data_IF_418387169672
#
_entry.id   IF_418387169672
#
_cell.length_a   1.000
_cell.length_b   1.000
_cell.length_c   1.000
_cell.angle_alpha   90.00
_cell.angle_beta   90.00
_cell.angle_gamma   90.00
#
_symmetry.space_group_name_H-M   'P 1'
#
loop_
_entity.id
_entity.type
_entity.pdbx_description
1 polymer ?
#
# COMPACT_ATOMS: atom_id res chain seq x y z
N UNK A 1 -17.22 20.77 8.66
CA UNK A 1 -16.70 20.03 9.29
C UNK A 1 -15.24 20.48 10.23
N UNK A 2 -15.11 19.88 11.30
CA UNK A 2 -14.35 20.16 12.27
C UNK A 2 -13.06 19.08 11.48
N UNK A 3 -12.15 19.77 11.74
CA UNK A 3 -10.61 19.43 11.54
C UNK A 3 -9.94 17.77 11.37
N UNK A 4 -9.96 17.50 12.71
CA UNK A 4 -9.94 15.94 13.27
C UNK A 4 -11.11 15.24 11.81
N UNK A 5 -12.14 15.59 11.46
CA UNK A 5 -13.07 14.90 10.82
C UNK A 5 -12.15 14.87 9.58
N UNK A 6 -12.11 16.02 9.30
CA UNK A 6 -11.15 16.31 7.59
C UNK A 6 -10.18 15.05 7.98
N UNK A 7 -9.10 14.98 8.91
CA UNK A 7 -8.25 14.71 8.40
C UNK A 7 -8.34 12.92 8.85
N UNK A 8 -8.94 12.54 9.51
CA UNK A 8 -9.72 11.14 9.97
C UNK A 8 -10.51 10.60 8.29
N UNK A 9 -10.98 11.19 7.62
CA UNK A 9 -11.86 11.31 5.93
C UNK A 9 -10.19 11.12 5.63
N UNK A 10 -9.36 11.92 5.20
CA UNK A 10 -8.05 12.20 4.32
C UNK A 10 -7.56 10.80 4.39
N UNK A 11 -7.64 10.03 5.99
CA UNK A 11 -6.51 8.84 6.28
C UNK A 11 -7.37 7.93 5.64
N UNK A 12 -8.54 7.94 6.16
CA UNK A 12 -9.72 6.54 5.19
C UNK A 12 -9.50 6.71 4.08
N UNK A 13 -9.68 7.83 2.95
CA UNK A 13 -9.67 8.07 1.71
C UNK A 13 -8.27 7.08 1.43
N UNK A 14 -6.90 7.40 1.69
CA UNK A 14 -5.41 7.01 1.86
C UNK A 14 -5.51 5.84 2.40
N UNK A 15 -5.81 5.10 2.72
CA UNK A 15 -6.20 3.59 3.41
C UNK A 15 -6.93 3.00 2.44
N UNK A 16 -7.60 3.45 1.78
CA UNK A 16 -8.76 2.67 0.82
C UNK A 16 -7.82 2.74 -0.36
N UNK A 17 -7.72 3.57 -1.01
CA UNK A 17 -6.73 3.75 -2.09
C UNK A 17 -5.40 2.97 -2.27
N UNK A 18 -4.58 2.66 -1.32
CA UNK A 18 -3.81 1.68 -0.67
C UNK A 18 -4.09 0.22 -0.68
N UNK A 19 -4.83 0.08 -0.11
CA UNK A 19 -4.74 -1.55 0.93
C UNK A 19 -6.47 -2.23 0.24
N UNK A 20 -7.59 -1.15 -0.17
CA UNK A 20 -9.02 -1.51 -0.43
C UNK A 20 -9.65 -2.09 0.42
N UNK A 21 -9.00 -1.64 1.76
CA UNK A 21 -9.68 -1.97 3.12
C UNK A 21 -10.29 -1.14 3.92
N UNK A 22 -11.22 -1.02 4.79
CA UNK A 22 -11.27 -0.26 5.93
C UNK A 22 -10.17 -0.06 7.11
N UNK A 23 -9.74 0.64 7.66
CA UNK A 23 -8.48 0.81 8.75
C UNK A 23 -9.47 0.30 10.26
N UNK A 24 -8.61 -0.18 10.91
CA UNK A 24 -9.60 -0.32 12.40
C UNK A 24 -9.28 0.84 12.93
N UNK A 25 -9.88 1.23 14.38
CA UNK A 25 -9.95 2.12 14.91
C UNK A 25 -8.83 2.49 15.47
N UNK A 26 -7.52 1.71 16.18
CA UNK A 26 -5.93 1.67 16.59
C UNK A 26 -5.05 2.04 15.30
N UNK A 27 -5.50 1.91 13.95
CA UNK A 27 -5.21 2.08 12.92
C UNK A 27 -5.30 3.82 12.60
N UNK A 28 -6.65 3.83 12.42
CA UNK A 28 -7.12 5.13 12.29
C UNK A 28 -6.58 6.63 13.67
N UNK A 29 -6.79 6.07 14.34
CA UNK A 29 -5.62 6.71 15.70
C UNK A 29 -4.20 7.09 15.86
N UNK A 30 -3.69 6.02 15.07
CA UNK A 30 -2.49 5.80 14.96
C UNK A 30 -2.13 6.95 14.03
N UNK A 31 -2.66 6.86 12.77
CA UNK A 31 -2.33 7.83 11.79
C UNK A 31 -2.90 9.44 11.94
N UNK A 32 -3.70 9.53 12.03
CA UNK A 32 -4.37 11.03 12.84
C UNK A 32 -3.10 11.66 13.62
N UNK A 33 -2.27 10.75 14.66
CA UNK A 33 -1.23 11.39 15.17
C UNK A 33 -0.11 11.61 14.77
N UNK A 34 -0.01 10.84 13.81
CA UNK A 34 0.95 10.98 12.51
C UNK A 34 0.87 12.51 11.63
N UNK A 35 -0.47 12.52 11.62
CA UNK A 35 -0.94 14.06 10.49
C UNK A 35 -0.98 14.97 11.90
N UNK A 36 -1.61 15.22 12.65
CA UNK A 36 -1.30 16.25 14.03
C UNK A 36 -0.08 16.70 14.00
N UNK A 37 1.05 15.86 14.03
CA UNK A 37 2.34 15.68 14.47
C UNK A 37 3.56 16.71 13.64
N UNK A 38 2.31 16.87 11.93
CA UNK A 38 3.26 17.74 10.78
C UNK A 38 3.18 16.58 10.25
N UNK A 39 2.81 15.57 9.68
CA UNK A 39 3.20 14.80 8.80
C UNK A 39 2.57 15.13 7.66
N UNK A 40 3.23 15.30 6.66
CA UNK A 40 2.46 15.25 5.06
C UNK A 40 1.80 14.22 4.61
N UNK A 41 0.69 14.37 4.30
CA UNK A 41 -0.03 13.21 3.71
C UNK A 41 0.77 12.13 2.64
N UNK A 42 1.50 13.03 1.75
CA UNK A 42 2.20 12.77 0.26
C UNK A 42 3.59 11.46 1.68
N UNK A 43 3.67 12.49 2.70
CA UNK A 43 5.15 11.04 3.05
C UNK A 43 4.46 10.19 3.94
N UNK A 44 3.15 10.35 3.86
CA UNK A 44 2.65 9.20 5.22
C UNK A 44 2.52 8.05 3.81
N UNK A 45 1.86 8.69 2.81
CA UNK A 45 1.12 7.18 2.29
C UNK A 45 2.83 7.01 0.99
N UNK A 46 3.35 8.00 1.00
CA UNK A 46 4.94 7.38 0.69
C UNK A 46 5.56 6.17 1.47
N UNK A 47 5.29 6.38 2.98
CA UNK A 47 5.98 5.58 3.63
C UNK A 47 5.47 4.23 3.76
N UNK A 48 4.02 4.49 3.79
CA UNK A 48 2.81 2.88 3.70
C UNK A 48 3.24 2.02 2.11
N UNK A 49 3.59 2.99 1.32
CA UNK A 49 4.18 1.86 0.16
C UNK A 49 5.22 1.66 -0.04
N UNK A 50 5.87 1.64 1.04
CA UNK A 50 6.72 1.07 1.31
C UNK A 50 7.06 0.02 2.46
N UNK A 51 6.23 -0.31 2.83
CA UNK A 51 5.73 -1.36 3.85
C UNK A 51 5.62 -2.54 3.26
N UNK A 52 6.30 -3.82 4.26
CA UNK A 52 5.73 -4.86 3.84
C UNK A 52 4.55 -6.02 3.34
N UNK A 53 3.05 -4.51 4.24
CA UNK A 53 1.98 -4.91 4.13
C UNK A 53 1.54 -4.51 2.66
N UNK A 54 1.76 -3.75 1.97
CA UNK A 54 2.23 -2.51 1.28
C UNK A 54 2.46 -3.78 -0.44
N UNK A 55 3.77 -4.18 -0.02
CA UNK A 55 4.23 -4.98 -0.92
C UNK A 55 3.33 -6.39 -1.44
N UNK A 56 2.59 -6.48 -0.05
CA UNK A 56 1.81 -7.67 -0.53
C UNK A 56 2.15 -9.27 -1.09
N UNK A 57 3.24 -9.36 -0.50
CA UNK A 57 4.00 -10.58 -0.64
C UNK A 57 4.08 -11.23 0.66
N UNK A 58 3.72 -12.82 0.92
CA UNK A 58 4.74 -13.14 2.25
C UNK A 58 5.11 -14.64 1.90
N UNK A 59 6.44 -14.64 2.86
CA UNK A 59 7.68 -15.70 1.97
C UNK A 59 7.62 -16.32 3.80
N UNK A 60 7.65 -18.02 3.36
CA UNK A 60 7.66 -18.78 4.29
C UNK A 60 8.77 -18.67 5.53
N UNK A 61 8.54 -18.34 6.56
CA UNK A 61 9.54 -18.04 7.67
C UNK A 61 10.79 -19.37 7.48
N UNK A 62 10.77 -20.43 7.49
CA UNK A 62 11.87 -21.51 7.12
C UNK A 62 12.37 -21.50 5.99
N UNK A 63 12.36 -20.88 5.14
CA UNK A 63 13.17 -20.92 3.84
C UNK A 63 14.26 -20.78 4.30
N UNK A 64 15.12 -21.50 3.66
CA UNK A 64 16.69 -21.57 3.57
C UNK A 64 17.07 -19.76 3.41
N UNK A 65 18.57 -19.11 3.53
CA UNK A 65 18.92 -17.80 3.28
C UNK A 65 18.71 -18.31 1.57
N UNK A 66 19.44 -18.62 1.14
CA UNK A 66 19.53 -18.73 -0.31
C UNK A 66 18.04 -19.16 -0.92
N UNK A 67 16.91 -19.47 -0.55
CA UNK A 67 15.58 -20.00 -1.09
C UNK A 67 14.70 -18.27 -1.09
N UNK A 68 15.48 -18.07 -0.06
CA UNK A 68 14.48 -16.87 0.16
C UNK A 68 14.80 -15.96 -0.70
N UNK A 69 16.49 -15.57 -0.35
CA UNK A 69 17.08 -14.43 -1.54
C UNK A 69 16.82 -14.64 -2.94
N UNK A 70 16.81 -15.49 -3.51
CA UNK A 70 16.81 -15.91 -4.67
C UNK A 70 14.72 -15.78 -5.03
N UNK A 71 14.02 -16.30 -3.76
CA UNK A 71 12.34 -15.82 -4.09
C UNK A 71 12.44 -14.24 -4.06
N UNK A 72 12.61 -13.58 -3.69
CA UNK A 72 12.60 -12.14 -3.40
C UNK A 72 13.25 -11.89 -4.35
N UNK A 73 14.57 -11.88 -5.09
CA UNK A 73 14.79 -11.72 -6.17
C UNK A 73 14.20 -11.21 -7.25
N UNK A 74 13.45 -13.07 -7.78
CA UNK A 74 12.76 -12.98 -8.84
C UNK A 74 11.14 -12.56 -8.57
N UNK A 75 11.06 -12.21 -7.25
CA UNK A 75 9.71 -11.07 -7.11
C UNK A 75 9.78 -10.14 -7.46
N UNK A 76 10.72 -9.08 -6.93
CA UNK A 76 11.32 -7.83 -7.03
C UNK A 76 11.85 -7.63 -8.28
N UNK A 77 12.85 -8.22 -8.82
CA UNK A 77 12.96 -7.79 -10.11
C UNK A 77 12.80 -8.50 -11.44
N UNK A 78 12.51 -9.86 -11.21
CA UNK A 78 12.61 -10.98 -12.41
C UNK A 78 13.57 -10.84 -13.21
N UNK A 79 13.28 -10.54 -14.81
CA UNK A 79 14.48 -10.90 -15.47
C UNK A 79 15.16 -9.76 -16.17
N UNK A 80 15.06 -8.28 -15.04
CA UNK A 80 15.16 -7.34 -15.34
C UNK A 80 16.51 -6.54 -14.94
N UNK A 81 17.53 -7.50 -14.58
CA UNK A 81 18.33 -7.50 -13.97
C UNK A 81 19.73 -8.31 -14.85
N UNK A 82 20.65 -8.43 -14.96
CA UNK A 82 21.68 -9.26 -15.56
C UNK A 82 21.99 -10.31 -14.73
N UNK A 83 22.53 -11.40 -14.87
CA UNK A 83 22.74 -12.44 -14.15
C UNK A 83 23.38 -11.85 -12.70
N UNK A 84 24.95 -11.10 -13.68
CA UNK A 84 25.99 -10.39 -12.35
C UNK A 84 25.10 -10.31 -11.35
N UNK A 85 24.23 -9.31 -11.66
CA UNK A 85 23.78 -8.07 -10.55
C UNK A 85 22.85 -9.14 -9.96
N UNK A 86 21.78 -10.20 -10.33
CA UNK A 86 21.25 -11.14 -9.36
C UNK A 86 21.84 -11.68 -8.92
N UNK A 87 23.30 -12.51 -9.02
CA UNK A 87 24.16 -13.10 -7.75
C UNK A 87 24.71 -12.13 -7.14
N UNK A 88 24.81 -11.41 -6.95
CA UNK A 88 25.45 -10.10 -6.11
C UNK A 88 24.32 -9.99 -4.88
N UNK A 89 23.10 -9.99 -5.33
CA UNK A 89 22.05 -9.25 -4.72
C UNK A 89 21.93 -10.57 -3.45
N UNK A 90 21.79 -11.87 -4.46
CA UNK A 90 21.37 -13.16 -3.69
C UNK A 90 22.62 -13.19 -2.68
N UNK A 91 23.85 -13.32 -3.00
CA UNK A 91 25.17 -13.42 -1.91
C UNK A 91 24.57 -12.20 -0.56
N UNK A 92 24.52 -11.19 -1.36
CA UNK A 92 24.30 -9.96 -0.34
C UNK A 92 22.83 -10.25 0.70
N UNK A 93 22.25 -10.56 0.16
CA UNK A 93 20.71 -10.91 1.52
C UNK A 93 21.36 -12.42 1.97
N UNK A 94 21.79 -13.15 1.31
CA UNK A 94 22.59 -14.91 2.03
C UNK A 94 23.19 -13.91 3.05
N UNK A 95 24.30 -13.12 3.24
CA UNK A 95 25.45 -12.53 4.04
C UNK A 95 24.50 -11.70 4.80
N UNK A 96 23.38 -11.46 4.66
CA UNK A 96 22.83 -9.95 5.82
C UNK A 96 21.74 -11.30 6.91
N UNK A 97 21.67 -12.10 6.33
CA UNK A 97 20.67 -13.10 7.07
C UNK A 97 21.55 -14.11 8.25
N UNK A 98 23.01 -14.33 7.76
CA UNK A 98 23.14 -15.17 8.41
C UNK A 98 24.12 -14.07 9.50
N UNK A 99 24.34 -13.03 8.95
CA UNK A 99 24.53 -11.90 9.84
C UNK A 99 23.26 -11.08 10.91
N UNK A 100 22.45 -11.99 10.76
CA UNK A 100 21.12 -11.93 11.77
C UNK A 100 20.13 -11.01 11.64
N UNK A 101 20.00 -10.26 10.14
CA UNK A 101 19.08 -9.52 9.14
C UNK A 101 17.53 -10.88 9.45
N UNK A 102 16.72 -10.21 9.53
CA UNK A 102 15.31 -10.64 9.30
C UNK A 102 15.30 -11.06 8.15
N UNK A 103 14.16 -11.70 7.39
CA UNK A 103 13.48 -11.50 6.24
C UNK A 103 12.23 -9.95 5.42
N UNK A 104 11.98 -9.57 7.04
CA UNK A 104 11.23 -8.27 7.22
C UNK A 104 12.05 -7.04 6.75
N UNK A 105 13.37 -7.04 7.12
CA UNK A 105 14.14 -5.81 6.81
C UNK A 105 14.67 -5.89 5.45
N UNK A 106 15.00 -7.09 4.87
CA UNK A 106 15.66 -7.04 3.13
C UNK A 106 14.02 -6.68 2.47
N UNK A 107 13.44 -7.01 3.08
CA UNK A 107 12.49 -7.18 2.04
C UNK A 107 11.89 -5.16 1.96
N UNK A 108 11.60 -4.65 3.29
CA UNK A 108 11.81 -3.22 3.64
C UNK A 108 12.71 -2.28 2.96
N UNK A 109 14.53 -2.79 2.84
CA UNK A 109 15.31 -2.32 2.16
C UNK A 109 14.94 -2.27 0.57
N UNK A 110 15.08 -3.45 -0.08
CA UNK A 110 15.03 -3.72 -1.17
C UNK A 110 13.82 -2.76 -1.86
N UNK A 111 12.90 -3.03 -1.48
CA UNK A 111 11.23 -1.96 -1.98
C UNK A 111 11.72 -0.55 -1.55
N UNK A 112 12.62 0.06 -0.78
CA UNK A 112 13.12 1.36 -0.19
C UNK A 112 13.85 1.64 -0.98
N UNK A 113 14.96 1.03 -1.43
CA UNK A 113 15.70 1.22 -2.47
C UNK A 113 14.84 1.30 -3.93
N UNK A 114 14.19 0.38 -4.70
CA UNK A 114 13.79 -0.17 -5.93
C UNK A 114 12.26 1.36 -5.82
N UNK A 115 11.98 2.24 -4.78
CA UNK A 115 11.25 3.17 -4.57
C UNK A 115 11.96 4.25 -4.93
N UNK A 116 13.07 4.44 -4.80
CA UNK A 116 13.92 5.92 -4.61
C UNK A 116 14.91 5.92 -5.73
N UNK A 117 15.28 4.27 -6.49
CA UNK A 117 15.98 4.43 -7.75
C UNK A 117 15.17 4.83 -9.10
N UNK A 118 16.13 5.79 -10.02
CA UNK A 118 15.61 6.58 -11.15
C UNK A 118 15.65 5.39 -11.96
N UNK A 119 13.90 5.51 -12.84
CA UNK A 119 13.49 4.64 -14.11
C UNK A 119 14.77 4.98 -15.21
N UNK A 120 15.75 5.77 -15.21
CA UNK A 120 16.91 5.82 -16.13
C UNK A 120 18.00 5.13 -15.70
N UNK A 121 18.34 5.11 -14.67
CA UNK A 121 19.60 3.78 -14.26
C UNK A 121 19.69 2.90 -14.87
N UNK A 122 20.91 3.08 -15.76
CA UNK A 122 21.74 1.77 -16.43
C UNK A 122 21.22 0.14 -15.92
N UNK A 123 21.22 0.11 -14.54
CA UNK A 123 21.57 -1.17 -14.11
C UNK A 123 19.94 -1.61 -13.18
N UNK A 124 19.63 -0.91 -12.54
CA UNK A 124 18.36 -0.84 -11.78
C UNK A 124 16.82 0.11 -12.52
N UNK A 125 17.32 0.65 -13.64
CA UNK A 125 16.44 1.62 -14.08
C UNK A 125 15.06 0.93 -14.47
N UNK A 126 15.28 -0.61 -15.16
CA UNK A 126 13.88 -1.39 -15.87
C UNK A 126 13.18 -2.12 -14.58
N UNK A 127 14.13 -2.45 -13.59
CA UNK A 127 13.69 -3.08 -12.38
C UNK A 127 12.76 -2.00 -11.37
N UNK A 128 13.48 -0.57 -11.59
CA UNK A 128 12.23 0.40 -10.64
C UNK A 128 11.23 0.45 -11.45
N UNK A 129 11.09 0.38 -12.49
CA UNK A 129 10.34 1.06 -13.55
C UNK A 129 8.83 -0.04 -13.42
N UNK A 130 9.26 -1.27 -13.41
CA UNK A 130 8.63 -2.56 -13.20
C UNK A 130 8.24 -2.61 -11.80
N UNK A 131 8.96 -2.22 -10.58
CA UNK A 131 8.18 -1.99 -9.24
C UNK A 131 7.33 -1.02 -9.34
N UNK A 132 7.56 0.35 -9.51
CA UNK A 132 6.67 1.41 -9.91
C UNK A 132 5.24 1.05 -10.75
N UNK A 133 5.51 0.65 -11.43
CA UNK A 133 4.06 -0.03 -12.30
C UNK A 133 3.35 -0.99 -11.87
N UNK A 134 3.65 -2.16 -11.12
CA UNK A 134 3.12 -2.75 -10.42
C UNK A 134 2.57 -2.22 -9.06
N UNK A 135 3.05 -1.25 -8.49
CA UNK A 135 2.91 -0.22 -7.71
C UNK A 135 1.36 0.32 -7.67
N UNK A 136 1.71 1.08 -9.00
CA UNK A 136 0.66 2.02 -9.59
C UNK A 136 -0.81 1.57 -9.91
N UNK A 137 -0.49 0.29 -10.65
CA UNK A 137 -1.37 -0.12 -10.87
C UNK A 137 -2.54 -1.20 -10.04
N UNK A 138 -1.72 -1.49 -8.73
CA UNK A 138 -2.83 -2.04 -7.68
C UNK A 138 -3.28 -0.44 -6.81
N UNK A 139 -3.04 0.25 -7.01
CA UNK A 139 -3.41 1.74 -6.46
C UNK A 139 -4.74 1.99 -7.27
N UNK A 140 -4.55 1.98 -8.48
CA UNK A 140 -5.62 2.51 -9.52
C UNK A 140 -6.61 1.59 -10.00
N UNK A 141 -6.45 0.25 -9.63
CA UNK A 141 -7.22 -1.02 -9.03
C UNK A 141 -8.20 -0.54 -7.92
N UNK A 142 -7.40 -0.43 -7.36
CA UNK A 142 -8.41 -0.53 -5.92
C UNK A 142 -9.43 1.28 -6.13
N UNK A 143 -8.70 2.34 -6.69
CA UNK A 143 -9.39 3.45 -6.54
C UNK A 143 -10.32 3.86 -7.97
N UNK A 144 -10.24 2.72 -8.90
CA UNK A 144 -10.90 3.12 -9.78
C UNK A 144 -12.31 1.48 -10.05
N UNK A 145 -11.54 0.73 -9.71
CA UNK A 145 -12.49 -0.91 -9.37
C UNK A 145 -12.66 -0.97 -10.90
N UNK A 146 -14.09 -1.60 -11.11
CA UNK A 146 -14.62 -2.31 -12.24
C UNK A 146 -15.30 -1.09 -12.95
N UNK A 147 -15.05 0.42 -12.31
CA UNK A 147 -15.84 1.49 -13.09
C UNK A 147 -15.08 1.83 -14.78
N UNK A 148 -13.73 1.41 -14.59
CA UNK A 148 -12.95 1.52 -15.34
C UNK A 148 -12.50 0.63 -16.63
N UNK A 149 -12.25 0.93 -17.58
CA UNK A 149 -11.59 -0.74 -18.62
C UNK A 149 -10.42 -0.67 -18.26
N UNK A 150 -9.78 -2.12 -18.83
CA UNK A 150 -8.33 -2.33 -18.38
C UNK A 150 -7.69 -1.40 -19.34
N UNK A 151 -8.18 -0.67 -20.75
CA UNK A 151 -7.48 0.06 -21.21
C UNK A 151 -7.13 1.62 -20.88
N UNK A 152 -8.64 1.48 -20.30
CA UNK A 152 -8.58 3.48 -19.93
C UNK A 152 -7.73 3.73 -18.30
N UNK A 153 -7.64 2.77 -17.73
CA UNK A 153 -6.66 2.61 -16.40
C UNK A 153 -5.30 2.70 -16.82
N UNK A 154 -4.79 1.84 -17.99
CA UNK A 154 -3.61 1.96 -18.62
C UNK A 154 -3.11 3.29 -18.71
N UNK A 155 -4.23 4.51 -19.27
CA UNK A 155 -3.52 5.40 -19.58
C UNK A 155 -3.38 6.35 -18.32
N UNK A 156 -4.22 5.86 -17.28
CA UNK A 156 -3.89 6.74 -16.15
C UNK A 156 -2.35 6.19 -15.20
N UNK A 157 -2.31 4.94 -15.39
CA UNK A 157 -1.39 4.11 -14.92
C UNK A 157 -0.03 4.96 -15.79
N UNK A 158 -0.27 4.48 -17.53
CA UNK A 158 0.93 5.80 -17.80
C UNK A 158 1.01 7.36 -17.39
N UNK A 159 -0.16 7.94 -17.00
CA UNK A 159 0.26 9.34 -16.57
C UNK A 159 0.62 9.24 -15.36
N UNK A 160 0.67 8.48 -14.31
CA UNK A 160 1.29 8.62 -12.97
C UNK A 160 2.77 7.88 -13.16
N UNK A 161 3.35 7.26 -14.21
CA UNK A 161 4.39 6.65 -14.27
C UNK A 161 5.06 8.06 -15.15
N UNK A 162 4.79 8.63 -15.37
CA UNK A 162 4.94 9.53 -16.11
C UNK A 162 5.66 10.85 -15.32
N UNK A 163 4.71 11.13 -14.47
CA UNK A 163 4.77 12.26 -13.49
C UNK A 163 6.12 11.57 -12.28
N UNK A 164 5.93 10.46 -12.21
CA UNK A 164 6.83 9.74 -11.24
C UNK A 164 8.29 10.00 -11.75
N UNK A 165 8.47 9.64 -13.13
CA UNK A 165 9.74 9.76 -14.36
C UNK A 165 10.20 11.21 -14.19
N UNK A 166 9.60 12.05 -13.62
CA UNK A 166 9.70 14.09 -13.38
C UNK A 166 9.87 14.14 -12.29
N UNK A 167 10.04 13.25 -11.25
CA UNK A 167 10.27 13.68 -9.91
C UNK A 167 9.47 13.32 -8.85
N UNK A 168 8.16 13.12 -9.57
CA UNK A 168 7.03 12.82 -8.12
C UNK A 168 6.93 11.77 -7.68
N UNK A 169 6.82 12.08 -6.26
CA UNK A 169 6.92 10.46 -5.61
C UNK A 169 5.85 9.71 -6.09
N UNK A 170 5.61 8.63 -5.68
CA UNK A 170 4.73 7.16 -5.88
C UNK A 170 3.38 8.14 -4.90
N UNK A 171 3.63 8.38 -2.98
CA UNK A 171 2.83 8.85 -2.41
C UNK A 171 2.18 10.50 -2.87
N UNK A 172 3.25 11.28 -3.48
CA UNK A 172 2.56 12.37 -4.23
C UNK A 172 1.21 11.76 -5.38
N UNK A 173 1.57 10.75 -5.71
CA UNK A 173 0.97 10.89 -6.90
C UNK A 173 -0.96 9.89 -6.49
N UNK A 174 -0.38 9.08 -4.97
CA UNK A 174 -1.50 8.48 -4.41
C UNK A 174 -2.41 9.52 -4.22
N UNK A 175 -2.02 10.57 -3.33
CA UNK A 175 -2.70 11.88 -2.52
C UNK A 175 -3.34 12.85 -4.15
N UNK A 176 -2.66 12.98 -5.25
CA UNK A 176 -3.23 13.50 -6.32
C UNK A 176 -4.27 12.69 -7.14
N UNK A 177 -4.16 11.46 -7.14
CA UNK A 177 -5.32 10.56 -7.39
C UNK A 177 -6.29 10.69 -6.68
N UNK A 178 -6.10 10.54 -5.26
CA UNK A 178 -7.69 10.66 -4.16
C UNK A 178 -8.17 11.86 -4.47
N UNK A 179 -7.33 13.10 -4.44
CA UNK A 179 -7.95 14.43 -4.54
C UNK A 179 -8.54 14.70 -5.63
N UNK A 180 -7.98 14.02 -7.15
CA UNK A 180 -8.79 14.36 -8.34
C UNK A 180 -9.96 13.63 -8.30
N UNK A 181 -10.13 12.36 -7.55
CA UNK A 181 -11.42 11.51 -8.09
C UNK A 181 -12.37 12.13 -6.91
N UNK A 182 -12.29 12.59 -5.67
CA UNK A 182 -13.08 13.03 -4.71
C UNK A 182 -13.44 14.59 -4.60
N UNK A 183 -13.06 15.28 -5.86
CA UNK A 183 -13.40 16.45 -6.54
C UNK A 183 -13.96 16.41 -7.77
N UNK A 184 -14.30 15.30 -8.30
CA UNK A 184 -15.24 14.76 -9.83
C UNK A 184 -16.46 14.90 -8.98
N UNK A 185 -17.79 15.81 -10.60
CA UNK A 185 -18.77 15.76 -10.10
C UNK A 185 -19.25 14.28 -10.32
N UNK A 186 -20.43 13.99 -9.48
CA UNK A 186 -21.18 12.80 -9.26
C UNK A 186 -22.01 12.02 -10.52
N UNK A 187 -22.43 13.38 -11.00
CA UNK A 187 -22.67 13.17 -12.75
C UNK A 187 -21.92 13.11 -13.76
N UNK A 188 -20.39 13.21 -13.35
CA UNK A 188 -20.22 13.00 -14.50
C UNK A 188 -19.62 11.88 -15.62
N UNK A 189 -20.19 11.89 -16.64
CA UNK A 189 -20.05 10.91 -17.71
C UNK A 189 -19.17 9.48 -17.68
N UNK A 190 -17.80 10.03 -17.57
CA UNK A 190 -16.67 9.24 -17.60
C UNK A 190 -16.36 8.91 -15.89
N UNK A 191 -16.05 10.04 -14.83
CA UNK A 191 -15.42 9.90 -13.50
C UNK A 191 -16.57 9.71 -12.55
N UNK A 192 -17.72 9.69 -12.93
CA UNK A 192 -18.90 10.07 -11.49
C UNK A 192 -18.74 8.74 -11.31
N UNK A 193 -18.98 7.57 -11.88
CA UNK A 193 -19.15 6.76 -11.10
C UNK A 193 -18.11 5.87 -10.19
N UNK A 194 -16.63 6.04 -11.27
CA UNK A 194 -15.47 6.05 -10.09
C UNK A 194 -15.90 7.02 -8.73
N UNK A 195 -16.26 8.12 -8.67
CA UNK A 195 -16.11 9.14 -7.70
C UNK A 195 -17.22 8.20 -6.30
N UNK A 196 -18.81 8.18 -7.15
CA UNK A 196 -19.59 7.28 -6.62
C UNK A 196 -19.39 6.05 -5.55
N UNK A 197 -18.67 5.08 -6.25
CA UNK A 197 -17.91 4.04 -5.90
C UNK A 197 -17.08 4.24 -4.63
N UNK A 198 -16.27 5.18 -5.07
CA UNK A 198 -15.18 5.23 -3.99
C UNK A 198 -15.32 5.85 -2.58
N UNK A 199 -16.57 6.41 -2.54
CA UNK A 199 -17.39 7.50 -1.83
C UNK A 199 -18.08 6.28 -0.91
N UNK A 200 -18.51 5.60 -1.80
CA UNK A 200 -19.64 4.41 -0.98
C UNK A 200 -18.79 3.13 -0.17
N UNK A 201 -17.79 3.33 -0.67
CA UNK A 201 -16.19 2.69 0.19
C UNK A 201 -15.71 3.78 1.39
N UNK A 202 -15.69 4.87 0.98
CA UNK A 202 -15.31 5.62 2.27
C UNK A 202 -16.65 5.67 3.55
N UNK A 203 -17.27 5.43 2.81
CA UNK A 203 -18.90 5.93 3.94
C UNK A 203 -18.74 4.73 4.64
N UNK A 204 -18.44 3.06 4.00
CA UNK A 204 -18.21 1.87 4.84
C UNK A 204 -17.23 1.90 5.64
N UNK A 205 -16.17 2.42 5.48
CA UNK A 205 -15.04 2.54 6.20
C UNK A 205 -15.39 3.66 7.22
N UNK A 206 -15.64 4.91 7.19
CA UNK A 206 -15.99 5.49 8.48
C UNK A 206 -16.99 4.25 8.94
N UNK A 207 -17.81 3.82 8.56
CA UNK A 207 -19.12 2.70 9.72
C UNK A 207 -17.80 2.22 10.71
N UNK A 208 -17.13 1.12 9.51
CA UNK A 208 -16.11 0.32 10.32
C UNK A 208 -15.27 1.38 11.13
N UNK A 209 -14.59 1.93 11.21
CA UNK A 209 -13.41 3.17 11.72
C UNK A 209 -13.77 3.71 13.01
N UNK A 210 -15.43 4.36 12.49
CA UNK A 210 -15.45 5.14 13.78
C UNK A 210 -17.08 4.66 14.61
N UNK A 211 -18.48 4.41 13.40
CA UNK A 211 -19.21 4.26 14.50
C UNK A 211 -18.67 2.83 15.02
N UNK A 212 -18.32 1.78 14.41
CA UNK A 212 -18.22 0.96 14.72
C UNK A 212 -17.05 0.58 16.19
N UNK A 213 -16.37 1.36 16.31
CA UNK A 213 -15.36 1.41 16.86
C UNK A 213 -14.15 -0.11 16.23
N UNK A 214 -13.94 -0.34 14.71
CA UNK A 214 -13.69 -1.50 14.31
C UNK A 214 -12.04 -1.94 15.02
N UNK A 215 -12.72 -3.11 15.45
CA UNK A 215 -11.26 -4.18 15.75
C UNK A 215 -9.78 -4.48 14.57
N UNK A 216 -8.53 -4.79 15.23
CA UNK A 216 -7.89 -5.07 14.66
C UNK A 216 -8.72 -6.61 13.86
N UNK A 217 -8.39 -6.57 12.73
CA UNK A 217 -9.25 -7.67 11.85
C UNK A 217 -8.03 -7.98 10.50
N UNK A 218 -7.65 -9.19 10.18
CA UNK A 218 -6.85 -9.31 9.10
C UNK A 218 -6.97 -8.57 7.78
N UNK A 219 -6.20 -7.90 6.38
CA UNK A 219 -6.42 -7.40 5.55
C UNK A 219 -7.53 -7.99 4.72
N UNK A 220 -7.28 -9.32 4.68
CA UNK A 220 -7.76 -10.39 3.40
C UNK A 220 -9.68 -9.75 3.85
N UNK A 221 -10.04 -10.29 4.98
CA UNK A 221 -11.88 -10.19 4.97
C UNK A 221 -11.98 -8.82 5.24
N UNK A 222 -11.16 -7.72 5.61
CA UNK A 222 -11.75 -6.53 4.96
C UNK A 222 -11.42 -6.18 3.81
N UNK A 223 -10.95 -6.62 2.91
CA UNK A 223 -10.70 -6.31 1.59
C UNK A 223 -12.14 -6.97 0.93
N UNK A 224 -12.67 -8.36 1.42
CA UNK A 224 -14.00 -8.77 1.37
C UNK A 224 -14.69 -8.33 1.46
N UNK A 225 -15.40 -7.74 2.37
CA UNK A 225 -16.67 -6.57 2.80
C UNK A 225 -16.35 -5.43 2.19
N UNK A 226 -15.46 -5.03 1.30
CA UNK A 226 -15.64 -3.82 0.05
C UNK A 226 -15.50 -4.31 -1.27
N UNK A 227 -15.31 -5.46 -1.30
CA UNK A 227 -15.22 -5.82 -2.43
C UNK A 227 -17.02 -6.19 -3.23
N UNK A 228 -17.91 -6.28 -2.74
CA UNK A 228 -19.10 -6.46 -2.49
C UNK A 228 -19.95 -4.28 -2.58
N UNK A 229 -18.98 -3.64 -2.46
CA UNK A 229 -19.55 -2.22 -2.77
C UNK A 229 -19.54 -1.85 -3.60
N UNK A 230 -20.27 -1.28 -4.41
CA UNK A 230 -20.74 -1.21 -5.80
C UNK A 230 -21.21 0.55 -6.06
N UNK A 231 -21.46 0.50 -7.29
CA UNK A 231 -21.99 2.40 -7.72
C UNK A 231 -23.87 2.29 -6.68
N UNK A 232 -24.56 1.14 -6.70
CA UNK A 232 -25.31 1.30 -6.33
C UNK A 232 -25.31 1.33 -4.79
N UNK A 233 -26.09 2.09 -3.91
CA UNK A 233 -25.79 2.64 -2.61
C UNK A 233 -26.86 1.62 -1.91
N UNK A 234 -27.66 0.71 -2.42
CA UNK A 234 -27.96 -0.35 -1.33
C UNK A 234 -26.81 -1.46 -0.86
N UNK A 235 -25.77 -0.64 -1.68
CA UNK A 235 -24.48 -2.15 -1.29
C UNK A 235 -23.96 -1.38 -0.18
N UNK A 236 -24.20 -0.37 0.42
CA UNK A 236 -23.49 -0.21 1.84
C UNK A 236 -24.15 -0.68 2.80
N UNK A 237 -25.38 -1.01 2.82
CA UNK A 237 -25.79 -1.44 3.90
C UNK A 237 -25.65 -2.67 3.96
N UNK A 238 -25.76 -3.44 2.69
CA UNK A 238 -24.85 -5.09 2.71
C UNK A 238 -23.60 -4.98 3.34
N UNK A 239 -22.75 -4.18 3.14
CA UNK A 239 -21.40 -3.52 3.95
C UNK A 239 -21.49 -3.44 5.03
N UNK A 240 -22.09 -2.54 5.70
CA UNK A 240 -22.63 -2.40 7.32
C UNK A 240 -22.81 -3.63 8.01
N UNK A 241 -23.57 -4.09 7.03
CA UNK A 241 -24.24 -5.32 8.26
C UNK A 241 -23.05 -6.49 8.02
N UNK A 242 -22.38 -6.52 6.97
CA UNK A 242 -21.17 -7.34 6.99
C UNK A 242 -20.42 -7.56 8.31
N UNK A 243 -20.09 -5.90 8.42
CA UNK A 243 -19.42 -5.83 9.58
C UNK A 243 -19.84 -5.50 10.93
N UNK A 244 -20.83 -5.41 10.87
CA UNK A 244 -21.36 -5.77 12.15
C UNK A 244 -21.89 -7.48 13.04
N UNK A 245 -21.59 -7.95 11.56
CA UNK A 245 -21.74 -9.75 11.85
C UNK A 245 -20.21 -10.05 12.29
N UNK A 246 -19.71 -9.27 11.37
CA UNK A 246 -17.51 -9.48 11.86
C UNK A 246 -17.41 -9.11 13.59
N UNK A 247 -18.32 -8.05 14.04
CA UNK A 247 -17.43 -7.41 14.87
C UNK A 247 -18.26 -8.50 16.39
N UNK A 248 -19.44 -9.05 15.83
CA UNK A 248 -20.44 -10.25 17.20
C UNK A 248 -19.40 -10.95 17.07
N UNK A 249 -18.61 -11.97 16.00
CA UNK A 249 -17.58 -12.84 15.66
C UNK A 249 -16.26 -12.72 16.41
N UNK A 250 -16.16 -11.33 16.29
CA UNK A 250 -14.37 -11.04 16.54
C UNK A 250 -14.13 -11.32 18.45
N UNK A 251 -15.19 -11.28 19.18
CA UNK A 251 -15.21 -12.15 20.58
C UNK A 251 -14.43 -13.25 21.04
N UNK A 252 -14.48 -14.37 19.41
CA UNK A 252 -14.28 -15.47 19.61
C UNK A 252 -12.94 -15.93 19.16
N UNK A 253 -12.38 -14.97 17.97
CA UNK A 253 -11.05 -15.38 16.93
C UNK A 253 -10.03 -14.59 17.09
N UNK A 254 -9.23 -14.62 18.37
CA UNK A 254 -7.84 -14.27 18.56
C UNK A 254 -7.03 -15.57 17.91
N UNK A 255 -5.86 -15.26 16.76
CA UNK A 255 -4.65 -16.45 16.08
C UNK A 255 -5.10 -15.52 14.59
N UNK A 256 -4.72 -14.71 14.39
CA UNK A 256 -4.02 -14.09 13.09
C UNK A 256 -2.53 -13.43 12.88
N UNK A 257 -1.90 -14.51 12.52
CA UNK A 257 -0.71 -13.49 11.85
C UNK A 257 -0.67 -12.64 10.54
N UNK A 258 -1.80 -12.30 10.46
CA UNK A 258 -1.85 -11.80 9.55
C UNK A 258 -2.91 -10.22 9.55
N UNK A 259 -2.46 -9.73 11.01
CA UNK A 259 -3.80 -8.69 11.38
C UNK A 259 -2.89 -7.48 10.89
N UNK A 260 -4.26 -6.69 10.05
CA UNK A 260 -4.38 -5.61 9.45
C UNK A 260 -3.60 -4.30 10.37
N UNK A 261 -2.08 -4.31 10.91
CA UNK A 261 -1.46 -3.20 11.68
C UNK A 261 -0.89 -1.99 10.94
N UNK A 262 -0.74 -1.20 11.03
CA UNK A 262 -0.22 -0.23 10.12
C UNK A 262 0.83 0.55 11.26
N UNK A 263 0.63 0.37 12.50
CA UNK A 263 1.53 1.01 13.54
C UNK A 263 2.66 0.07 13.38
N UNK A 264 2.67 -1.12 13.51
CA UNK A 264 3.26 -1.87 13.55
C UNK A 264 4.45 -1.81 12.17
N UNK A 265 3.54 -1.69 10.83
CA UNK A 265 4.60 -1.78 9.72
C UNK A 265 5.37 -0.46 9.32
N UNK A 266 4.66 0.79 9.99
CA UNK A 266 5.42 1.85 9.88
C UNK A 266 6.68 1.81 11.11
N UNK A 267 6.86 1.01 12.27
CA UNK A 267 7.45 1.03 13.20
C UNK A 267 8.82 0.51 12.44
N UNK A 268 9.01 -0.49 11.41
CA UNK A 268 9.77 -1.21 11.23
C UNK A 268 10.50 -0.49 10.40
N UNK A 269 10.41 0.64 9.43
CA UNK A 269 10.33 1.24 8.63
C UNK A 269 11.53 2.33 9.51
N UNK A 270 11.03 2.67 10.72
CA UNK A 270 12.01 3.62 11.50
C UNK A 270 12.68 3.02 12.32
N UNK A 271 13.38 1.79 12.41
CA UNK A 271 14.30 1.25 13.06
C UNK A 271 16.02 1.68 12.30
N UNK A 272 15.41 2.04 10.41
CA UNK A 272 16.38 1.51 9.59
C UNK A 272 16.86 3.14 9.06
N UNK A 273 16.43 4.54 9.27
CA UNK A 273 17.16 5.54 9.48
C UNK A 273 18.54 5.23 9.77
N UNK A 274 19.10 4.60 10.80
CA UNK A 274 20.33 4.70 10.81
C UNK A 274 21.64 4.21 9.63
N UNK A 275 20.69 3.14 8.99
CA UNK A 275 21.44 2.86 7.53
C UNK A 275 22.26 3.87 6.32
N UNK A 276 21.80 4.38 6.92
CA UNK A 276 22.57 5.81 5.77
C UNK A 276 24.11 5.29 5.15
N UNK A 277 25.42 4.46 6.02
CA UNK A 277 26.23 3.73 5.73
C UNK A 277 26.08 2.69 4.52
N UNK A 278 24.79 2.08 4.35
CA UNK A 278 24.43 1.64 3.21
C UNK A 278 24.25 1.75 1.93
N UNK A 279 23.84 3.26 1.59
CA UNK A 279 24.06 4.20 0.36
C UNK A 279 25.36 3.89 -0.26
N UNK A 280 26.40 3.61 0.08
CA UNK A 280 27.79 3.66 0.24
C UNK A 280 28.26 1.82 -0.14
N UNK A 281 27.86 1.12 0.21
CA UNK A 281 27.41 -0.13 -0.90
C UNK A 281 26.64 -0.22 -1.92
N UNK A 282 27.15 0.91 -2.54
CA UNK A 282 26.51 0.75 -4.45
C UNK A 282 27.42 -0.21 -4.63
N UNK A 283 26.47 -1.13 -4.68
CA UNK A 283 26.93 -2.28 -6.24
C UNK A 283 26.93 -1.54 -7.80
N UNK A 284 28.74 -1.66 -7.49
CA UNK A 284 29.40 -0.75 -8.59
C UNK A 284 28.93 -1.73 -10.17
#
# INVERSE_FOLDING_TARGET
MPLLIKQQTSILQLILAMFNAPPGTSNLNYLTVQLNNGQALESLAQSLAQTILFFDKQYDVNLSPIDFSAALTRDLFGNRLSHKNQALIIDYMVNKISAGSSQVELIVEFVSVLSSVSTSDSNWGEAALHYNRHNVTKFIDHLLGDTFTAENKAVVIEFILTQMKAGKTFGAMIVWGIRTLVNVDLDNPVWGNAAKLFNHRVEVAKYHSIDRNGVVTDLATLQQILSGVTVNSETIMIAKAAIDTLQDNSCTRIQHLNAFRLDEALKNKKQDSDLSSAQELRFA
#
